data_IF_886998003828
#
_entry.id   IF_886998003828
#
_cell.length_a   1.000
_cell.length_b   1.000
_cell.length_c   1.000
_cell.angle_alpha   90.00
_cell.angle_beta   90.00
_cell.angle_gamma   90.00
#
_symmetry.space_group_name_H-M   'P 1'
#
loop_
_entity.id
_entity.type
_entity.pdbx_description
1 polymer ?
#
# COMPACT_ATOMS: atom_id res chain seq x y z
N UNK A 1 -16.31 -2.52 -24.69
CA UNK A 1 -16.97 -1.30 -24.74
C UNK A 1 -17.11 -1.34 -23.15
N UNK A 2 -17.89 -1.66 -22.47
CA UNK A 2 -18.09 -2.04 -21.14
C UNK A 2 -17.28 -1.89 -20.21
N UNK A 3 -16.31 -3.31 -20.43
CA UNK A 3 -15.14 -3.29 -19.60
C UNK A 3 -14.63 -2.10 -19.66
N UNK A 4 -14.13 -0.67 -20.65
CA UNK A 4 -13.22 -0.05 -21.10
C UNK A 4 -13.46 1.01 -19.82
N UNK A 5 -14.90 1.27 -19.90
CA UNK A 5 -15.68 2.07 -19.28
C UNK A 5 -15.44 1.78 -17.36
N UNK A 6 -15.42 0.82 -17.59
CA UNK A 6 -15.91 0.43 -16.09
C UNK A 6 -14.08 -0.10 -15.96
N UNK A 7 -13.07 0.05 -16.33
CA UNK A 7 -11.60 0.31 -16.02
C UNK A 7 -11.30 1.66 -16.11
N UNK A 8 -12.08 2.28 -16.76
CA UNK A 8 -11.89 4.30 -16.79
C UNK A 8 -12.32 4.51 -15.37
N UNK A 9 -14.06 4.65 -15.16
CA UNK A 9 -14.85 4.64 -14.01
C UNK A 9 -13.72 4.19 -12.62
N UNK A 10 -12.92 2.84 -12.09
CA UNK A 10 -12.46 2.71 -11.44
C UNK A 10 -10.85 3.20 -11.22
N UNK A 11 -10.14 3.87 -12.22
CA UNK A 11 -8.96 4.34 -12.02
C UNK A 11 -9.19 6.04 -12.11
N UNK A 12 -10.46 6.26 -12.75
CA UNK A 12 -10.54 7.78 -12.16
C UNK A 12 -11.31 7.81 -10.31
N UNK A 13 -11.68 6.82 -10.01
CA UNK A 13 -11.99 6.82 -8.91
C UNK A 13 -11.22 6.50 -7.90
N UNK A 14 -9.68 5.74 -8.28
CA UNK A 14 -8.41 5.59 -7.82
C UNK A 14 -7.54 6.62 -7.48
N UNK A 15 -7.67 7.45 -8.57
CA UNK A 15 -7.21 8.84 -8.78
C UNK A 15 -7.78 10.21 -7.69
N UNK A 16 -8.97 9.91 -7.61
CA UNK A 16 -9.58 10.64 -6.44
C UNK A 16 -8.66 10.64 -5.08
N UNK A 17 -9.05 9.38 -5.02
CA UNK A 17 -8.70 8.90 -3.39
C UNK A 17 -7.35 8.76 -3.08
N UNK A 18 -6.39 8.76 -4.13
CA UNK A 18 -4.75 9.22 -4.19
C UNK A 18 -4.54 10.33 -4.16
N UNK A 19 -5.24 11.34 -4.29
CA UNK A 19 -5.17 12.43 -3.91
C UNK A 19 -5.72 13.02 -2.83
N UNK A 20 -6.70 12.62 -1.84
CA UNK A 20 -7.36 12.63 -0.73
C UNK A 20 -6.14 12.32 0.65
N UNK A 21 -5.82 13.51 1.33
CA UNK A 21 -5.28 13.38 3.02
C UNK A 21 -6.72 12.76 3.80
N UNK A 22 -7.81 11.90 3.46
CA UNK A 22 -8.37 11.43 4.17
C UNK A 22 -7.77 10.10 4.67
N UNK A 23 -7.43 9.60 5.95
CA UNK A 23 -7.58 8.15 6.45
C UNK A 23 -8.16 6.83 5.79
N UNK A 24 -9.60 7.00 5.79
CA UNK A 24 -10.46 6.38 5.44
C UNK A 24 -9.82 5.76 3.76
N UNK A 25 -9.70 6.78 2.55
CA UNK A 25 -9.11 6.93 1.13
C UNK A 25 -8.20 6.08 0.94
N UNK A 26 -6.87 5.86 2.15
CA UNK A 26 -5.94 4.81 2.21
C UNK A 26 -6.55 3.32 2.60
N UNK A 27 -7.52 3.77 3.82
CA UNK A 27 -8.19 2.18 3.52
C UNK A 27 -8.67 1.41 2.74
N UNK A 28 -9.77 2.52 1.84
CA UNK A 28 -10.57 1.83 0.55
C UNK A 28 -9.94 1.24 -0.48
N UNK A 29 -8.34 2.16 -0.66
CA UNK A 29 -7.09 1.66 -1.25
C UNK A 29 -6.67 0.30 -1.12
N UNK A 30 -6.35 0.12 0.29
CA UNK A 30 -5.92 -1.22 0.64
C UNK A 30 -7.25 -2.26 0.48
N UNK A 31 -8.05 -2.41 0.68
CA UNK A 31 -9.00 -3.50 0.40
C UNK A 31 -9.70 -3.46 -0.96
N UNK A 32 -9.74 -3.04 -1.92
CA UNK A 32 -9.41 -2.83 -3.19
C UNK A 32 -7.93 -3.45 -4.04
N UNK A 33 -6.91 -3.10 -3.51
CA UNK A 33 -5.68 -3.77 -3.83
C UNK A 33 -5.75 -5.38 -3.17
N UNK A 34 -5.97 -5.42 -1.90
CA UNK A 34 -5.75 -6.89 -1.41
C UNK A 34 -7.12 -8.10 -2.17
N UNK A 35 -8.27 -7.35 -2.88
CA UNK A 35 -8.80 -7.86 -3.39
C UNK A 35 -8.59 -8.27 -4.76
N UNK A 36 -7.89 -7.44 -5.42
CA UNK A 36 -7.30 -7.69 -6.79
C UNK A 36 -5.94 -8.58 -6.65
N UNK A 37 -5.19 -8.54 -5.77
CA UNK A 37 -4.13 -9.12 -5.67
C UNK A 37 -4.12 -11.03 -4.92
N UNK A 38 -5.40 -11.14 -4.37
CA UNK A 38 -5.74 -12.63 -3.71
C UNK A 38 -5.10 -13.60 -4.10
N UNK A 39 -5.09 -13.80 -5.43
CA UNK A 39 -4.55 -14.95 -6.49
C UNK A 39 -3.35 -14.42 -6.92
N UNK A 40 -2.78 -13.22 -6.73
CA UNK A 40 -0.88 -12.98 -7.61
C UNK A 40 0.07 -12.70 -6.24
N UNK A 41 0.62 -13.17 -5.71
CA UNK A 41 1.48 -13.38 -5.11
C UNK A 41 2.92 -12.28 -4.92
N UNK A 42 2.58 -11.85 -6.05
CA UNK A 42 4.18 -11.16 -6.64
C UNK A 42 3.68 -10.14 -6.58
N UNK A 43 2.25 -10.21 -7.36
CA UNK A 43 1.67 -8.60 -7.77
C UNK A 43 1.17 -7.70 -6.57
N UNK A 44 0.79 -9.01 -5.30
CA UNK A 44 0.61 -8.52 -3.83
C UNK A 44 1.31 -7.85 -3.56
N UNK A 45 2.68 -8.38 -3.46
CA UNK A 45 4.21 -7.62 -2.69
C UNK A 45 4.16 -6.34 -3.68
N UNK A 46 4.40 -5.51 -4.98
CA UNK A 46 4.63 -4.84 -5.58
C UNK A 46 3.39 -4.12 -4.81
N UNK A 47 2.09 -3.96 -5.36
CA UNK A 47 1.44 -3.52 -4.64
C UNK A 47 1.24 -2.56 -3.00
N UNK A 48 1.80 -3.79 -1.89
CA UNK A 48 1.73 -3.41 -0.65
C UNK A 48 2.52 -2.24 -0.67
N UNK A 49 3.95 -2.60 -1.27
CA UNK A 49 4.90 -1.43 -1.57
C UNK A 49 4.74 -0.50 -1.91
N UNK A 50 3.55 -0.63 -3.06
CA UNK A 50 3.10 0.94 -3.75
C UNK A 50 2.29 1.66 -2.61
N UNK A 51 1.39 1.22 -1.76
CA UNK A 51 0.59 1.73 -0.76
C UNK A 51 1.23 2.09 0.35
N UNK A 52 2.09 1.66 0.99
CA UNK A 52 2.94 2.02 1.77
C UNK A 52 4.40 3.00 1.25
N UNK A 53 4.57 3.28 0.20
CA UNK A 53 5.17 4.63 -0.55
C UNK A 53 4.49 5.57 -0.43
N UNK A 54 3.14 5.19 -0.94
CA UNK A 54 1.86 6.50 -1.00
C UNK A 54 1.72 7.16 0.30
N UNK A 55 1.48 6.29 1.26
CA UNK A 55 1.22 6.64 2.71
C UNK A 55 2.51 7.28 3.48
N UNK A 56 3.48 7.05 3.17
CA UNK A 56 4.83 7.83 3.50
C UNK A 56 4.70 9.72 3.13
N UNK A 57 4.19 9.91 1.80
CA UNK A 57 4.20 10.38 1.01
C UNK A 57 3.07 11.43 1.82
N UNK A 58 2.05 11.32 2.15
CA UNK A 58 0.94 11.68 3.00
C UNK A 58 1.17 12.62 4.32
N UNK A 59 1.30 13.25 4.34
CA UNK A 59 1.12 14.43 5.52
C UNK A 59 0.89 14.52 6.59
N UNK A 60 0.54 12.79 7.02
CA UNK A 60 0.08 12.62 8.00
C UNK A 60 0.85 12.35 9.41
N UNK A 61 0.49 12.13 10.55
CA UNK A 61 1.10 11.99 11.96
C UNK A 61 2.01 10.35 11.84
N UNK A 62 2.91 10.64 12.74
CA UNK A 62 4.07 9.42 12.98
C UNK A 62 2.89 8.70 13.63
N UNK A 63 1.97 8.71 14.39
CA UNK A 63 1.17 7.69 14.87
C UNK A 63 0.32 7.13 13.44
N UNK A 64 -0.59 8.03 13.17
CA UNK A 64 -1.53 7.37 11.96
C UNK A 64 -0.68 6.60 10.59
N UNK A 65 0.28 7.08 10.70
CA UNK A 65 1.19 6.25 9.64
C UNK A 65 1.48 4.83 10.25
N UNK A 66 2.09 4.67 11.16
CA UNK A 66 2.25 3.43 12.58
C UNK A 66 0.75 2.62 12.51
N UNK A 67 -0.28 3.31 12.80
CA UNK A 67 -2.02 2.78 12.92
C UNK A 67 -2.18 2.07 11.40
N UNK A 68 -1.84 2.82 10.43
CA UNK A 68 -2.56 2.71 8.65
C UNK A 68 -1.05 1.88 8.21
N UNK A 69 -0.48 1.46 8.36
CA UNK A 69 0.72 0.44 8.18
C UNK A 69 0.26 -0.98 9.02
N UNK A 70 -0.02 -0.96 10.38
CA UNK A 70 -0.63 -2.55 11.14
C UNK A 70 -1.85 -2.62 10.11
N UNK A 71 -2.77 -1.73 10.17
CA UNK A 71 -4.13 -1.98 9.07
C UNK A 71 -3.42 -2.89 7.61
N UNK A 72 -2.56 -1.67 6.99
CA UNK A 72 -2.24 -2.35 5.95
C UNK A 72 -1.74 -3.96 5.94
N UNK A 73 -0.59 -4.03 6.91
CA UNK A 73 -0.39 -5.43 7.04
C UNK A 73 -1.20 -6.55 7.30
N UNK A 74 -2.13 -6.31 8.25
CA UNK A 74 -3.25 -6.90 8.64
C UNK A 74 -3.63 -7.77 7.11
N UNK A 75 -4.14 -7.03 6.57
CA UNK A 75 -4.99 -7.38 5.20
C UNK A 75 -4.38 -7.68 4.22
N UNK A 76 -3.11 -6.92 4.05
CA UNK A 76 -2.39 -7.72 2.80
C UNK A 76 -1.06 -8.09 3.64
N UNK A 77 -1.22 -9.36 3.81
CA UNK A 77 -0.78 -10.73 3.90
C UNK A 77 0.47 -10.90 3.46
N UNK A 78 1.98 -11.11 3.20
CA UNK A 78 2.42 -11.47 2.13
C UNK A 78 3.09 -13.00 2.52
N UNK A 79 2.73 -13.72 1.52
CA UNK A 79 3.37 -15.51 2.05
C UNK A 79 4.96 -15.00 2.29
N UNK A 80 5.09 -16.03 3.76
CA UNK A 80 6.47 -16.38 4.03
C UNK A 80 7.77 -16.63 3.30
N UNK A 81 7.93 -16.91 1.93
CA UNK A 81 8.43 -17.02 1.10
C UNK A 81 8.81 -15.99 0.10
N UNK A 82 7.56 -14.65 0.06
CA UNK A 82 7.93 -13.52 -0.31
C UNK A 82 8.17 -12.08 0.51
N UNK A 83 8.08 -12.66 2.00
CA UNK A 83 8.57 -11.87 2.80
C UNK A 83 10.25 -11.16 2.77
N UNK A 84 11.34 -11.67 2.27
CA UNK A 84 12.73 -11.32 2.33
C UNK A 84 12.43 -10.07 1.04
N UNK A 85 11.71 -10.96 0.08
CA UNK A 85 11.87 -9.86 -1.08
C UNK A 85 11.24 -8.31 -0.56
N UNK A 86 10.11 -8.26 -0.16
CA UNK A 86 9.54 -7.32 0.39
C UNK A 86 10.22 -6.66 1.36
N UNK A 87 10.68 -7.02 2.84
CA UNK A 87 11.94 -5.97 3.36
C UNK A 87 13.40 -5.34 2.74
N UNK A 88 13.97 -6.61 1.51
CA UNK A 88 14.88 -5.65 0.75
C UNK A 88 14.15 -4.37 0.43
N UNK A 89 13.03 -4.47 -0.20
CA UNK A 89 12.73 -3.27 -1.07
C UNK A 89 12.17 -2.50 -0.64
N UNK A 90 11.33 -2.77 0.78
CA UNK A 90 11.12 -1.25 1.84
C UNK A 90 12.14 -1.01 2.34
N UNK A 91 13.17 -1.48 2.94
CA UNK A 91 14.35 -1.20 3.89
C UNK A 91 15.17 -0.18 2.95
N UNK A 92 15.12 -0.89 1.72
CA UNK A 92 16.10 0.52 0.29
C UNK A 92 15.41 1.59 0.41
N UNK A 93 14.29 1.74 0.04
CA UNK A 93 13.20 2.53 0.06
C UNK A 93 13.16 3.48 1.30
N UNK A 94 13.23 3.09 2.55
CA UNK A 94 13.45 3.39 3.90
C UNK A 94 14.47 4.21 4.04
N UNK A 95 15.62 3.45 3.77
CA UNK A 95 17.13 4.39 3.31
C UNK A 95 17.29 5.40 2.66
N UNK A 96 16.95 5.07 1.44
CA UNK A 96 16.94 6.42 0.29
C UNK A 96 16.27 7.50 0.42
N UNK A 97 15.13 7.52 1.23
CA UNK A 97 13.97 8.40 1.75
C UNK A 97 14.30 9.02 3.15
N UNK A 98 14.71 8.44 4.00
CA UNK A 98 15.17 8.78 5.32
C UNK A 98 14.25 8.00 6.25
N UNK A 99 13.25 7.54 5.72
CA UNK A 99 11.43 7.13 6.34
C UNK A 99 11.34 5.67 6.93
N UNK A 100 12.41 5.40 8.21
CA UNK A 100 12.51 4.49 9.02
C UNK A 100 11.16 4.05 9.59
N UNK A 101 9.67 3.89 9.01
CA UNK A 101 9.13 3.86 10.03
C UNK A 101 8.85 1.61 9.96
N UNK A 102 8.98 1.15 9.16
CA UNK A 102 8.87 -0.24 9.23
C UNK A 102 9.90 -1.08 10.06
N UNK A 103 11.37 -0.89 9.63
CA UNK A 103 12.59 -1.33 9.67
C UNK A 103 13.28 -0.53 11.31
N UNK A 104 12.38 0.24 12.23
CA UNK A 104 12.51 0.22 13.27
C UNK A 104 11.75 -0.12 14.10
N UNK A 105 10.83 -1.15 13.85
CA UNK A 105 9.88 -2.06 14.61
C UNK A 105 10.07 -3.74 14.50
N UNK A 106 11.19 -3.85 13.92
CA UNK A 106 11.50 -5.53 13.83
C UNK A 106 12.97 -5.31 14.51
#
# INVERSE_FOLDING_TARGET
RLEMQIRASIHKTNCTLEKSNNPFAIVTMVHWRAIKTAKNKTQRVNEKLSLIKHLYKKGFSRQDIINLLRFIDWIMDIPNDLEPLFNQKIEKYEKETKMYYITQTG
#
